data_IF_007071805220
#
_entry.id   IF_007071805220
#
_cell.length_a   1.000
_cell.length_b   1.000
_cell.length_c   1.000
_cell.angle_alpha   90.00
_cell.angle_beta   90.00
_cell.angle_gamma   90.00
#
_symmetry.space_group_name_H-M   'P 1'
#
loop_
_entity.id
_entity.type
_entity.pdbx_description
1 polymer ?
#
# COMPACT_ATOMS: atom_id res chain seq x y z
N UNK A 1 -23.31 7.76 3.95
CA UNK A 1 -22.57 8.91 4.96
C UNK A 1 -22.45 8.36 6.60
N UNK A 2 -21.10 8.54 6.24
CA UNK A 2 -20.06 7.73 7.69
C UNK A 2 -20.67 8.22 8.86
N UNK A 3 -21.39 9.74 8.94
CA UNK A 3 -22.47 10.20 10.10
C UNK A 3 -23.56 9.59 10.10
N UNK A 4 -24.22 9.00 9.58
CA UNK A 4 -25.47 7.89 10.13
C UNK A 4 -24.79 7.04 11.04
N UNK A 5 -23.77 6.38 11.32
CA UNK A 5 -23.79 5.19 11.92
C UNK A 5 -22.64 5.70 12.51
N UNK A 6 -22.94 6.45 14.33
CA UNK A 6 -22.05 7.14 14.96
C UNK A 6 -21.22 5.68 16.34
N UNK A 7 -21.44 4.85 15.99
CA UNK A 7 -21.10 3.48 16.78
C UNK A 7 -20.36 2.69 16.36
N UNK A 8 -20.17 2.66 14.83
CA UNK A 8 -20.21 1.40 14.01
C UNK A 8 -18.41 1.74 13.02
N UNK A 9 -18.91 1.35 11.81
CA UNK A 9 -17.62 1.39 10.65
C UNK A 9 -17.61 3.05 10.28
N UNK A 10 -18.25 3.79 10.65
CA UNK A 10 -18.46 5.48 10.34
C UNK A 10 -17.88 6.36 10.90
N UNK A 11 -17.73 5.50 12.57
CA UNK A 11 -16.88 5.85 14.18
C UNK A 11 -15.80 5.85 13.11
N UNK A 12 -14.88 4.71 12.69
CA UNK A 12 -13.87 4.03 12.08
C UNK A 12 -13.62 5.59 11.15
N UNK A 13 -13.67 5.42 10.21
CA UNK A 13 -13.26 6.63 9.36
C UNK A 13 -13.33 7.54 9.45
N UNK A 14 -14.33 8.46 10.24
CA UNK A 14 -14.20 9.47 10.80
C UNK A 14 -12.88 9.72 11.92
N UNK A 15 -12.68 8.72 12.66
CA UNK A 15 -11.37 8.41 13.32
C UNK A 15 -9.90 8.63 12.76
N UNK A 16 -9.75 7.84 11.47
CA UNK A 16 -9.26 7.56 10.49
C UNK A 16 -8.73 8.74 9.96
N UNK A 17 -9.68 9.75 9.05
CA UNK A 17 -9.72 11.08 8.88
C UNK A 17 -8.91 12.41 9.71
N UNK A 18 -9.55 11.96 10.69
CA UNK A 18 -9.16 12.69 11.74
C UNK A 18 -7.89 12.69 12.47
N UNK A 19 -7.27 11.64 12.29
CA UNK A 19 -5.93 11.08 12.54
C UNK A 19 -4.97 11.80 11.31
N UNK A 20 -5.25 11.48 10.22
CA UNK A 20 -4.54 12.16 9.15
C UNK A 20 -4.52 13.50 9.15
N UNK A 21 -5.61 14.35 9.20
CA UNK A 21 -5.63 15.60 9.55
C UNK A 21 -4.96 16.20 10.84
N UNK A 22 -4.48 15.56 11.87
CA UNK A 22 -3.93 15.74 12.91
C UNK A 22 -2.71 15.88 12.92
N UNK A 23 -1.88 15.06 11.96
CA UNK A 23 -0.30 15.22 11.69
C UNK A 23 0.08 16.31 10.68
N UNK A 24 -0.62 17.23 10.33
CA UNK A 24 0.11 18.19 9.67
C UNK A 24 0.91 18.31 8.78
N UNK A 25 1.82 18.66 8.48
CA UNK A 25 3.22 18.65 7.74
C UNK A 25 4.34 17.50 7.73
N UNK A 26 4.53 18.12 9.04
CA UNK A 26 5.48 17.01 9.87
C UNK A 26 5.23 15.91 10.83
N UNK A 27 3.85 15.42 11.24
CA UNK A 27 3.65 14.65 11.63
C UNK A 27 3.79 15.32 13.39
N UNK A 28 3.61 14.35 14.35
CA UNK A 28 3.04 14.56 15.59
C UNK A 28 4.89 13.71 16.30
N UNK A 29 5.30 13.30 15.44
CA UNK A 29 6.26 12.14 15.83
C UNK A 29 5.70 10.86 15.71
N UNK A 30 6.80 9.91 15.95
CA UNK A 30 6.70 8.50 16.14
C UNK A 30 6.86 8.10 18.02
N UNK A 31 5.87 7.68 18.11
CA UNK A 31 5.88 7.51 20.04
C UNK A 31 5.34 8.76 20.71
N UNK A 32 5.16 10.01 20.09
CA UNK A 32 4.28 10.88 21.06
C UNK A 32 3.48 9.79 21.85
N UNK A 33 3.43 10.46 23.13
CA UNK A 33 2.75 10.34 24.08
C UNK A 33 1.17 10.46 24.38
N UNK A 34 0.89 11.69 23.21
CA UNK A 34 -0.27 12.47 22.68
C UNK A 34 -0.87 11.82 21.67
N UNK A 35 -0.48 10.80 21.09
CA UNK A 35 -1.31 10.42 19.60
C UNK A 35 -2.43 9.83 20.29
N UNK A 36 -3.20 9.81 19.11
CA UNK A 36 -4.11 8.54 18.93
C UNK A 36 -4.85 7.68 19.01
N UNK A 37 -2.91 7.45 18.14
CA UNK A 37 -2.21 6.14 17.95
C UNK A 37 -2.17 5.37 19.48
N UNK A 38 -1.98 6.07 20.38
CA UNK A 38 -1.58 5.56 21.15
C UNK A 38 -2.50 5.36 22.31
N UNK A 39 -3.40 6.40 22.58
CA UNK A 39 -4.81 6.53 23.19
C UNK A 39 -5.87 4.86 22.99
N UNK A 40 -5.74 4.74 21.93
CA UNK A 40 -6.48 3.42 21.14
C UNK A 40 -7.73 4.00 20.89
N UNK A 41 -8.23 5.26 20.27
CA UNK A 41 -8.88 5.50 19.56
C UNK A 41 -9.09 5.26 18.48
N UNK A 42 -8.27 4.81 17.72
CA UNK A 42 -8.52 3.93 16.07
C UNK A 42 -8.17 2.89 16.41
N UNK A 43 -10.01 1.98 16.00
CA UNK A 43 -9.83 0.59 15.76
C UNK A 43 -9.48 0.24 14.89
N UNK A 44 -8.23 -1.00 15.17
CA UNK A 44 -8.07 -1.94 14.03
C UNK A 44 -6.64 -1.05 13.19
N UNK A 45 -5.97 -0.65 14.03
CA UNK A 45 -4.96 0.63 13.54
C UNK A 45 -3.69 -0.68 12.37
N UNK A 46 -3.26 -1.36 13.14
CA UNK A 46 -2.64 -2.23 12.28
C UNK A 46 -2.79 -3.21 11.27
N UNK A 47 -4.08 -3.10 10.73
CA UNK A 47 -4.56 -3.67 9.75
C UNK A 47 -4.41 -2.85 8.31
N UNK A 48 -5.70 -1.79 8.57
CA UNK A 48 -6.65 -1.33 7.69
C UNK A 48 -6.40 -0.30 7.39
N UNK A 49 -6.34 0.42 8.51
CA UNK A 49 -5.80 1.57 8.78
C UNK A 49 -4.64 2.53 9.02
N UNK A 50 -3.56 1.40 8.27
CA UNK A 50 -2.26 1.57 8.64
C UNK A 50 -1.69 3.12 8.24
N UNK A 51 -2.04 3.42 6.99
CA UNK A 51 -1.86 4.38 6.41
C UNK A 51 -2.54 5.66 7.22
N UNK A 52 -3.91 6.01 7.93
CA UNK A 52 -4.22 6.49 9.24
C UNK A 52 -3.17 7.24 10.18
N UNK A 53 -2.54 6.16 10.42
CA UNK A 53 -1.65 5.95 11.28
C UNK A 53 -0.10 6.43 11.28
N UNK A 54 0.21 6.87 9.45
CA UNK A 54 1.16 7.18 8.95
C UNK A 54 1.00 8.66 8.77
N UNK A 55 -0.40 8.89 8.69
CA UNK A 55 -0.62 10.39 8.58
C UNK A 55 -0.34 11.58 9.75
N UNK A 56 -0.72 10.54 10.88
CA UNK A 56 -0.76 10.97 12.34
C UNK A 56 0.69 11.33 12.75
N UNK A 57 1.71 10.15 12.93
CA UNK A 57 3.03 9.77 12.85
C UNK A 57 4.17 10.65 11.81
N UNK A 58 3.81 10.54 10.83
CA UNK A 58 4.57 11.31 9.86
C UNK A 58 4.61 11.91 9.13
N UNK A 59 3.07 12.35 9.58
CA UNK A 59 2.59 13.85 8.70
C UNK A 59 2.14 13.51 7.10
N UNK A 60 2.06 15.20 6.35
CA UNK A 60 2.04 14.57 4.58
C UNK A 60 2.93 14.12 4.39
N UNK A 61 4.35 14.72 5.04
CA UNK A 61 5.73 14.40 4.18
C UNK A 61 5.61 12.83 3.96
N UNK A 62 5.56 12.87 5.48
CA UNK A 62 5.86 10.80 5.37
C UNK A 62 4.58 10.09 4.43
N UNK A 63 3.95 10.35 4.28
CA UNK A 63 2.82 9.95 3.15
C UNK A 63 2.56 10.22 2.07
N UNK A 64 3.03 10.74 1.48
CA UNK A 64 3.39 11.59 0.03
C UNK A 64 4.48 9.90 0.25
N UNK A 65 5.35 10.66 0.91
CA UNK A 65 6.91 9.44 0.46
C UNK A 65 6.29 7.91 0.52
N UNK A 66 5.29 7.43 1.02
CA UNK A 66 4.55 6.16 0.89
C UNK A 66 4.14 5.79 -0.52
N UNK A 67 3.62 6.98 -0.80
CA UNK A 67 2.63 6.75 -1.83
C UNK A 67 3.48 6.87 -2.94
N UNK A 68 4.34 7.56 -3.08
CA UNK A 68 5.61 7.83 -4.24
C UNK A 68 6.56 6.56 -4.10
N UNK A 69 6.62 5.88 -3.39
CA UNK A 69 7.73 4.67 -2.89
C UNK A 69 6.53 3.35 -4.23
N UNK A 70 4.88 3.41 -3.53
CA UNK A 70 4.29 2.31 -3.93
C UNK A 70 3.88 2.59 -5.23
N UNK A 71 4.08 3.90 -6.06
CA UNK A 71 3.85 4.41 -7.26
C UNK A 71 5.05 3.96 -7.94
N UNK A 72 6.42 4.42 -7.66
CA UNK A 72 7.58 3.98 -7.97
C UNK A 72 7.82 1.88 -8.28
N UNK A 73 7.34 1.69 -7.53
CA UNK A 73 7.05 0.23 -7.12
C UNK A 73 5.84 -0.60 -8.88
N UNK A 74 4.96 0.15 -8.55
CA UNK A 74 4.31 -0.31 -9.45
C UNK A 74 4.69 0.23 -10.88
N UNK A 75 4.98 1.53 -11.72
CA UNK A 75 5.49 1.78 -12.72
C UNK A 75 7.28 0.74 -12.52
N UNK A 76 7.69 0.19 -11.79
CA UNK A 76 9.24 -0.44 -12.04
C UNK A 76 8.32 -2.04 -12.34
N UNK A 77 7.29 -2.47 -11.98
CA UNK A 77 6.55 -3.93 -12.40
C UNK A 77 5.71 -3.55 -13.81
N UNK A 78 5.21 -2.45 -14.06
CA UNK A 78 4.68 -2.39 -15.47
C UNK A 78 6.03 -2.25 -16.85
N UNK A 79 6.85 -1.92 -16.31
CA UNK A 79 8.45 -1.53 -17.15
C UNK A 79 8.85 -3.05 -17.11
N UNK A 80 8.69 -4.19 -16.12
CA UNK A 80 9.41 -5.39 -16.16
C UNK A 80 8.32 -6.04 -17.29
N UNK A 81 6.85 -5.63 -16.95
CA UNK A 81 5.95 -6.51 -18.37
C UNK A 81 5.99 -6.29 -19.62
N UNK A 82 6.07 -4.87 -19.71
CA UNK A 82 6.31 -4.48 -21.08
C UNK A 82 7.50 -5.07 -21.99
N UNK A 83 8.70 -5.86 -21.02
CA UNK A 83 9.91 -5.92 -21.66
C UNK A 83 10.23 -7.91 -21.29
N UNK A 84 8.90 -7.99 -20.91
CA UNK A 84 9.29 -9.36 -20.29
C UNK A 84 9.84 -10.31 -21.99
N UNK A 85 10.54 -11.44 -22.05
CA UNK A 85 10.49 -12.11 -23.11
C UNK A 85 9.49 -12.98 -23.36
N UNK A 86 9.06 -13.45 -22.65
CA UNK A 86 7.69 -14.38 -22.80
C UNK A 86 6.59 -13.67 -22.02
N UNK A 87 5.30 -14.46 -23.16
CA UNK A 87 4.06 -13.74 -22.59
C UNK A 87 3.57 -14.29 -21.59
N UNK A 88 3.93 -14.90 -20.40
CA UNK A 88 3.46 -16.02 -19.71
C UNK A 88 4.07 -15.05 -18.28
N UNK A 89 5.52 -14.97 -18.08
CA UNK A 89 5.97 -14.08 -17.35
C UNK A 89 5.34 -12.14 -17.59
N UNK A 90 5.29 -11.85 -18.43
CA UNK A 90 4.37 -10.95 -19.13
C UNK A 90 3.03 -10.60 -18.06
N UNK A 91 2.05 -11.52 -18.38
CA UNK A 91 0.88 -11.85 -18.06
C UNK A 91 0.65 -12.37 -15.96
N UNK A 92 1.68 -12.51 -16.02
CA UNK A 92 2.37 -13.00 -14.34
C UNK A 92 2.58 -11.38 -14.06
N UNK A 93 3.35 -10.57 -14.69
CA UNK A 93 3.27 -9.22 -14.37
C UNK A 93 2.25 -8.30 -14.39
N UNK A 94 1.42 -8.32 -15.33
CA UNK A 94 -0.02 -7.54 -15.19
C UNK A 94 -0.27 -7.82 -14.32
N UNK A 95 -1.06 -9.06 -14.01
CA UNK A 95 -1.73 -9.46 -12.83
C UNK A 95 -1.46 -9.12 -11.57
N UNK A 96 -0.12 -9.00 -11.46
CA UNK A 96 0.34 -8.55 -9.73
C UNK A 96 0.37 -7.55 -9.62
N UNK A 97 0.63 -6.40 -11.09
CA UNK A 97 0.10 -4.79 -11.17
C UNK A 97 -0.98 -4.37 -10.68
N UNK A 98 -1.92 -5.12 -11.83
CA UNK A 98 -3.64 -4.80 -11.03
C UNK A 98 -3.97 -5.52 -9.63
N UNK A 99 -3.40 -6.51 -8.91
CA UNK A 99 -3.61 -6.90 -7.46
C UNK A 99 -2.76 -5.93 -7.25
N UNK A 100 -1.79 -5.00 -6.66
CA UNK A 100 -1.20 -4.04 -6.08
C UNK A 100 -2.05 -2.91 -6.30
N UNK A 101 -2.12 -2.41 -7.43
CA UNK A 101 -2.80 -1.27 -7.77
C UNK A 101 -4.32 -1.23 -7.11
N UNK A 102 -4.82 -1.88 -7.42
CA UNK A 102 -6.19 -2.09 -7.05
C UNK A 102 -6.31 -2.30 -5.24
N UNK A 103 -5.45 -2.61 -4.24
CA UNK A 103 -5.27 -2.84 -3.04
C UNK A 103 -5.03 -1.75 -2.81
N UNK A 104 -4.06 -0.85 -3.49
CA UNK A 104 -3.74 0.75 -2.99
C UNK A 104 -5.00 1.64 -3.43
N UNK A 105 -5.43 1.36 -4.19
CA UNK A 105 -6.40 2.11 -4.61
C UNK A 105 -8.00 2.10 -3.57
N UNK A 106 -7.99 0.91 -3.24
CA UNK A 106 -9.27 0.55 -2.38
C UNK A 106 -8.65 0.93 -1.20
N UNK A 107 -7.45 0.82 -0.14
CA UNK A 107 -6.76 1.30 1.16
C UNK A 107 -6.90 2.73 1.21
N UNK A 108 -6.03 3.67 0.40
CA UNK A 108 -6.11 5.16 0.30
C UNK A 108 -7.92 5.65 -0.05
N UNK A 109 -8.72 5.21 -0.59
CA UNK A 109 -9.76 5.75 -1.02
C UNK A 109 -10.72 5.65 0.31
N UNK A 110 -10.28 3.88 0.97
CA UNK A 110 -11.44 3.91 2.15
C UNK A 110 -10.88 4.77 3.32
N UNK A 111 -9.46 5.19 3.51
CA UNK A 111 -9.12 6.12 4.19
C UNK A 111 -9.19 7.81 4.34
N UNK A 112 -9.03 8.25 2.99
CA UNK A 112 -9.76 9.38 2.12
C UNK A 112 -11.24 9.36 2.26
N UNK A 113 -12.65 8.16 2.95
CA UNK A 113 -13.52 8.50 3.09
C UNK A 113 -14.22 8.11 1.81
N UNK A 114 -13.61 7.80 0.29
CA UNK A 114 -14.14 7.69 -0.95
C UNK A 114 -15.09 6.71 -0.98
N UNK A 115 -14.23 5.17 -0.13
CA UNK A 115 -15.10 4.01 -0.37
C UNK A 115 -15.30 3.35 1.29
N UNK A 116 -16.42 2.56 0.73
CA UNK A 116 -16.98 1.99 2.36
C UNK A 116 -15.39 1.45 3.03
N UNK A 117 -15.45 0.78 4.19
CA UNK A 117 -14.77 0.39 5.15
C UNK A 117 -14.86 -1.16 4.36
N UNK A 118 -13.59 -1.53 3.48
CA UNK A 118 -13.72 -2.83 3.02
C UNK A 118 -12.71 -3.96 3.92
N UNK A 119 -12.00 -3.43 4.87
CA UNK A 119 -10.67 -4.38 5.05
C UNK A 119 -9.32 -4.46 4.38
N UNK A 120 -9.01 -3.90 3.40
CA UNK A 120 -8.27 -4.14 2.57
C UNK A 120 -6.97 -3.90 3.48
N UNK A 121 -5.71 -4.81 2.97
CA UNK A 121 -4.73 -4.17 3.42
C UNK A 121 -3.87 -3.17 2.29
N UNK A 122 -3.10 -2.22 3.15
CA UNK A 122 -1.95 -1.55 2.14
C UNK A 122 -1.18 -2.48 2.16
N UNK A 123 -0.50 -2.40 0.78
CA UNK A 123 0.71 -3.63 0.33
C UNK A 123 2.09 -3.01 1.28
N UNK A 124 2.79 -4.21 1.77
CA UNK A 124 4.16 -4.20 2.00
C UNK A 124 3.79 -3.46 3.67
N UNK A 125 2.70 -2.65 3.98
CA UNK A 125 2.81 -1.50 5.48
C UNK A 125 1.94 -2.04 6.31
N UNK A 126 1.04 -3.47 5.97
CA UNK A 126 0.01 -3.55 6.47
C UNK A 126 0.22 -4.85 7.42
N UNK A 127 0.17 -5.02 9.21
CA UNK A 127 0.77 -6.42 9.76
C UNK A 127 -0.11 -7.46 9.26
N UNK A 128 -0.28 -8.24 8.04
CA UNK A 128 -1.36 -9.35 7.50
C UNK A 128 -0.22 -10.25 7.55
N UNK A 129 0.17 -11.50 7.77
CA UNK A 129 1.07 -12.55 7.56
C UNK A 129 1.05 -12.80 6.65
N UNK A 130 -0.98 -13.30 6.65
CA UNK A 130 -0.69 -14.04 5.41
C UNK A 130 -0.34 -13.30 3.37
N UNK A 131 -1.25 -12.08 3.59
CA UNK A 131 -1.08 -10.90 2.88
C UNK A 131 0.27 -10.37 2.36
N UNK A 132 0.87 -10.32 3.59
CA UNK A 132 2.35 -10.31 3.08
C UNK A 132 3.03 -11.38 2.34
N UNK A 133 3.12 -12.62 3.12
CA UNK A 133 3.45 -13.48 2.22
C UNK A 133 3.44 -13.64 0.77
N UNK A 134 2.22 -13.23 0.55
CA UNK A 134 1.43 -13.42 -0.91
C UNK A 134 2.04 -12.37 -1.97
N UNK A 135 2.15 -11.61 -1.11
CA UNK A 135 2.40 -9.86 -1.91
C UNK A 135 4.53 -10.48 -2.15
N UNK A 136 5.16 -10.90 -1.28
CA UNK A 136 6.79 -10.93 -1.37
C UNK A 136 6.75 -12.72 -2.29
N UNK A 137 6.04 -13.39 -1.98
CA UNK A 137 5.62 -14.65 -3.22
C UNK A 137 5.52 -13.98 -4.60
N UNK A 138 4.64 -12.87 -4.91
CA UNK A 138 4.18 -12.58 -6.31
C UNK A 138 5.45 -11.53 -6.84
N UNK A 139 6.04 -10.60 -5.73
CA UNK A 139 7.32 -9.94 -5.94
C UNK A 139 8.28 -11.00 -6.57
N UNK A 140 8.84 -11.67 -5.80
CA UNK A 140 9.59 -12.74 -5.95
C UNK A 140 9.68 -13.25 -7.65
N UNK A 141 8.33 -13.62 -7.94
CA UNK A 141 7.91 -13.88 -9.68
C UNK A 141 8.09 -12.40 -11.00
N UNK A 142 7.76 -11.76 -10.25
CA UNK A 142 8.35 -10.45 -11.14
C UNK A 142 9.62 -10.30 -10.98
N UNK A 143 9.98 -10.66 -9.98
CA UNK A 143 12.08 -10.75 -9.92
C UNK A 143 12.09 -12.05 -11.03
N UNK A 144 11.93 -12.92 -10.91
CA UNK A 144 12.43 -13.73 -11.70
C UNK A 144 11.98 -13.96 -13.33
N UNK A 145 11.04 -13.06 -13.61
CA UNK A 145 10.59 -12.56 -15.07
C UNK A 145 11.44 -11.38 -15.54
N UNK A 146 12.34 -10.80 -14.40
CA UNK A 146 13.26 -9.56 -14.71
C UNK A 146 14.93 -10.25 -15.36
N UNK A 147 15.08 -11.13 -14.16
CA UNK A 147 16.18 -11.99 -14.01
C UNK A 147 16.33 -12.77 -15.62
N UNK A 148 15.29 -13.32 -15.91
CA UNK A 148 14.65 -14.10 -17.03
C UNK A 148 15.27 -13.32 -18.71
N UNK A 149 14.62 -12.15 -18.69
CA UNK A 149 15.37 -10.99 -19.75
C UNK A 149 16.94 -10.92 -19.73
N UNK A 150 17.04 -10.57 -18.36
CA UNK A 150 18.63 -9.94 -18.27
C UNK A 150 19.77 -11.06 -18.95
N UNK A 151 19.11 -12.44 -18.48
CA UNK A 151 19.94 -13.21 -19.13
C UNK A 151 20.23 -13.74 -20.51
N UNK A 152 19.13 -13.78 -21.16
CA UNK A 152 18.71 -13.71 -22.56
C UNK A 152 19.45 -12.64 -23.42
N UNK A 153 19.58 -11.22 -23.00
CA UNK A 153 20.16 -10.40 -23.36
C UNK A 153 21.56 -10.70 -23.39
N UNK A 154 22.25 -10.66 -22.13
CA UNK A 154 23.57 -11.49 -22.33
C UNK A 154 24.44 -12.34 -23.16
N UNK A 155 23.33 -13.42 -23.37
CA UNK A 155 23.71 -14.62 -24.59
C UNK A 155 23.36 -13.86 -26.05
N UNK A 156 22.37 -13.17 -26.50
CA UNK A 156 22.68 -12.69 -27.31
C UNK A 156 24.02 -11.71 -27.24
N UNK A 157 24.76 -11.19 -27.05
CA UNK A 157 25.97 -10.12 -27.02
C UNK A 157 27.08 -11.17 -27.11
N UNK A 158 26.93 -12.21 -26.81
CA UNK A 158 27.84 -13.27 -26.42
C UNK A 158 27.76 -14.40 -28.01
N UNK A 159 26.96 -14.33 -28.86
CA UNK A 159 26.68 -15.15 -30.02
C UNK A 159 26.58 -14.06 -31.62
#
# INVERSE_FOLDING_TARGET
HPESDPTGKGLQQLQGKISIGSGQLWGRGLFSPDSRVQKGSVPVQQSDYIFSVAGEQLGFIGCMLIIVLLFLLLVRTIHIARHATEPLGSSICYGFFGMIASQMAFNLGMCLNLFPVMGVTLPFFSAGGSSAACLYFGFGLVQCVAMHKINMDIVKIHT
#
